data_IF_215097323497
#
_entry.id   IF_215097323497
#
_cell.length_a   1.000
_cell.length_b   1.000
_cell.length_c   1.000
_cell.angle_alpha   90.00
_cell.angle_beta   90.00
_cell.angle_gamma   90.00
#
_symmetry.space_group_name_H-M   'P 1'
#
loop_
_entity.id
_entity.type
_entity.pdbx_description
1 polymer ?
#
# COMPACT_ATOMS: atom_id res chain seq x y z
N UNK A 1 27.50 20.51 -7.57
CA UNK A 1 27.35 19.01 -7.20
C UNK A 1 26.93 18.48 -6.33
N UNK A 2 25.80 18.38 -6.12
CA UNK A 2 24.41 17.67 -6.82
C UNK A 2 23.87 16.33 -7.08
N UNK A 3 23.42 15.83 -5.94
CA UNK A 3 22.66 15.03 -5.76
C UNK A 3 23.14 13.73 -5.40
N UNK A 4 22.38 12.87 -4.28
CA UNK A 4 22.28 11.89 -3.82
C UNK A 4 21.21 11.39 -3.09
N UNK A 5 20.07 11.45 -4.36
CA UNK A 5 18.83 10.45 -4.27
C UNK A 5 18.62 9.43 -5.52
N UNK A 6 19.11 8.63 -4.87
CA UNK A 6 18.48 7.05 -5.94
C UNK A 6 18.71 6.09 -5.25
N UNK A 7 17.54 5.22 -5.39
CA UNK A 7 17.09 3.94 -5.47
C UNK A 7 17.17 3.09 -4.54
N UNK A 8 16.12 2.92 -3.56
CA UNK A 8 15.56 2.37 -2.96
C UNK A 8 13.88 1.49 -3.38
N UNK A 9 14.82 1.31 -5.15
CA UNK A 9 13.82 0.52 -5.53
C UNK A 9 14.53 -1.01 -6.64
N UNK A 10 14.27 -1.83 -5.39
CA UNK A 10 14.52 -2.87 -6.22
C UNK A 10 14.11 -3.06 -7.02
N UNK A 11 15.72 -3.63 -7.86
CA UNK A 11 15.69 -3.94 -9.55
C UNK A 11 15.12 -5.33 -9.43
N UNK A 12 14.01 -5.65 -10.14
CA UNK A 12 13.55 -7.14 -10.50
C UNK A 12 13.01 -6.45 -11.81
N UNK A 13 14.02 -6.30 -12.55
CA UNK A 13 14.10 -5.86 -13.98
C UNK A 13 13.81 -7.49 -14.58
N UNK A 14 13.57 -8.23 -14.28
CA UNK A 14 13.98 -9.55 -14.81
C UNK A 14 12.06 -10.10 -15.66
N UNK A 15 11.54 -9.85 -16.34
CA UNK A 15 10.53 -10.77 -16.87
C UNK A 15 9.23 -10.10 -16.76
N UNK A 16 8.57 -9.20 -16.59
CA UNK A 16 7.04 -8.78 -16.65
C UNK A 16 7.31 -8.92 -18.20
N UNK A 17 7.17 -10.75 -18.83
CA UNK A 17 6.74 -11.03 -19.96
C UNK A 17 6.35 -12.39 -19.57
N UNK A 18 5.63 -12.63 -18.75
CA UNK A 18 4.71 -13.75 -18.77
C UNK A 18 3.25 -13.26 -19.61
N UNK A 19 3.64 -13.42 -20.34
CA UNK A 19 2.58 -14.11 -21.50
C UNK A 19 1.20 -13.74 -21.06
N UNK A 20 0.26 -12.85 -21.63
CA UNK A 20 -1.33 -12.82 -21.28
C UNK A 20 -1.98 -13.87 -21.67
N UNK A 21 -1.71 -15.04 -20.52
CA UNK A 21 -2.98 -15.94 -20.07
C UNK A 21 -4.02 -15.32 -19.55
N UNK A 22 -4.73 -14.99 -20.65
CA UNK A 22 -5.74 -13.91 -20.53
C UNK A 22 -7.19 -15.06 -19.67
N UNK A 23 -7.83 -14.61 -18.61
CA UNK A 23 -8.76 -15.33 -18.06
C UNK A 23 -9.49 -16.10 -18.87
N UNK A 24 -9.48 -15.98 -20.35
CA UNK A 24 -10.45 -16.77 -21.19
C UNK A 24 -9.96 -18.01 -21.74
N UNK A 25 -8.42 -18.70 -21.18
CA UNK A 25 -8.65 -19.82 -21.74
C UNK A 25 -9.22 -20.83 -21.36
N UNK A 26 -10.25 -21.56 -22.08
CA UNK A 26 -11.52 -22.48 -22.16
C UNK A 26 -10.48 -23.49 -21.65
N UNK A 27 -10.73 -23.44 -20.18
CA UNK A 27 -10.56 -24.89 -19.69
C UNK A 27 -11.35 -26.35 -19.86
N UNK A 28 -12.27 -26.39 -21.07
CA UNK A 28 -12.98 -27.37 -21.70
C UNK A 28 -12.24 -27.56 -23.19
N UNK A 29 -11.37 -28.70 -23.84
CA UNK A 29 -10.77 -28.67 -25.34
C UNK A 29 -12.47 -28.98 -25.78
N UNK A 30 -12.48 -28.82 -26.78
CA UNK A 30 -13.68 -28.29 -27.59
C UNK A 30 -14.19 -29.72 -28.42
N UNK A 31 -15.56 -30.20 -28.15
CA UNK A 31 -16.42 -31.65 -28.32
C UNK A 31 -16.63 -30.67 -29.77
N UNK A 32 -15.69 -31.49 -30.93
CA UNK A 32 -16.01 -31.28 -32.37
C UNK A 32 -15.87 -32.81 -32.76
N UNK A 33 -16.92 -33.82 -32.85
CA UNK A 33 -17.15 -34.71 -33.66
C UNK A 33 -17.94 -36.11 -33.60
N UNK A 34 -19.36 -36.06 -33.65
CA UNK A 34 -19.90 -36.97 -33.86
C UNK A 34 -19.01 -38.47 -34.47
N UNK A 35 -19.58 -39.71 -33.14
CA UNK A 35 -19.16 -40.88 -33.35
C UNK A 35 -19.82 -41.97 -32.90
N UNK A 36 -20.86 -42.36 -33.10
CA UNK A 36 -21.75 -43.87 -32.79
C UNK A 36 -20.27 -44.48 -32.48
N UNK A 37 -20.90 -45.14 -30.57
CA UNK A 37 -21.09 -46.56 -30.76
C UNK A 37 -21.18 -46.97 -29.38
N UNK A 38 -22.29 -48.25 -28.99
CA UNK A 38 -22.81 -48.48 -28.11
C UNK A 38 -21.27 -49.75 -27.36
N UNK A 39 -21.76 -49.47 -25.50
CA UNK A 39 -21.08 -50.84 -25.42
C UNK A 39 -20.13 -50.17 -24.37
N UNK A 40 -20.57 -51.07 -22.84
CA UNK A 40 -20.06 -50.70 -21.33
C UNK A 40 -18.88 -52.09 -21.46
N UNK A 41 -17.83 -51.34 -21.01
CA UNK A 41 -16.88 -52.15 -20.82
C UNK A 41 -16.07 -51.18 -19.68
N UNK A 42 -16.02 -51.36 -18.39
CA UNK A 42 -14.93 -51.50 -17.40
C UNK A 42 -13.85 -49.95 -17.39
N UNK A 43 -14.68 -49.61 -16.06
CA UNK A 43 -13.69 -49.00 -15.00
C UNK A 43 -12.37 -49.30 -14.94
N UNK A 44 -11.65 -49.02 -15.67
CA UNK A 44 -9.89 -49.25 -15.33
C UNK A 44 -9.66 -47.85 -15.27
N UNK A 45 -9.52 -47.38 -13.85
CA UNK A 45 -8.88 -46.21 -13.64
C UNK A 45 -7.28 -46.72 -13.82
N UNK A 46 -6.34 -46.53 -15.25
CA UNK A 46 -5.04 -46.04 -15.12
C UNK A 46 -4.71 -45.30 -16.21
N UNK A 47 -5.22 -43.83 -15.30
CA UNK A 47 -4.51 -42.59 -15.35
C UNK A 47 -3.00 -42.68 -15.06
N UNK A 48 -2.13 -42.78 -15.59
CA UNK A 48 -0.99 -42.83 -15.37
C UNK A 48 -0.63 -41.41 -15.90
N UNK A 49 -0.75 -40.50 -15.22
CA UNK A 49 -0.40 -38.82 -15.69
C UNK A 49 -0.04 -38.37 -14.04
N UNK A 50 1.42 -38.82 -14.00
CA UNK A 50 1.82 -38.19 -12.76
C UNK A 50 2.93 -37.09 -12.67
N UNK A 51 2.51 -36.50 -13.69
CA UNK A 51 3.19 -35.33 -14.32
C UNK A 51 2.49 -34.13 -14.23
N UNK A 52 0.97 -33.71 -13.75
CA UNK A 52 -0.02 -32.81 -13.80
C UNK A 52 -0.62 -32.17 -12.92
N UNK A 53 -1.10 -33.19 -11.75
CA UNK A 53 -1.83 -32.94 -10.72
C UNK A 53 -0.93 -32.11 -9.81
N UNK A 54 0.10 -32.25 -9.20
CA UNK A 54 0.93 -31.53 -8.67
C UNK A 54 0.98 -30.32 -8.66
N UNK A 55 1.03 -29.30 -10.15
CA UNK A 55 0.97 -28.16 -10.24
C UNK A 55 -0.22 -27.53 -10.31
N UNK A 56 -1.09 -28.68 -10.13
CA UNK A 56 -2.49 -28.11 -10.60
C UNK A 56 -3.56 -27.90 -8.40
N UNK A 57 -2.40 -28.88 -7.73
CA UNK A 57 -3.05 -28.81 -6.34
C UNK A 57 -2.30 -27.26 -5.83
N UNK A 58 -0.72 -27.30 -6.32
CA UNK A 58 -0.31 -25.64 -5.54
C UNK A 58 -0.53 -24.56 -6.17
N UNK A 59 -0.96 -24.46 -7.51
CA UNK A 59 -1.61 -23.49 -8.03
C UNK A 59 -3.14 -23.57 -7.13
N UNK A 60 -4.16 -24.24 -6.79
CA UNK A 60 -5.23 -23.81 -5.78
C UNK A 60 -4.25 -23.94 -4.37
N UNK A 61 -3.76 -24.26 -4.29
CA UNK A 61 -3.26 -23.88 -2.63
C UNK A 61 -2.68 -22.16 -2.58
N UNK A 62 -1.58 -21.99 -3.66
CA UNK A 62 -1.49 -20.14 -3.88
C UNK A 62 -2.56 -19.35 -3.98
N UNK A 63 -3.71 -19.74 -4.76
CA UNK A 63 -5.35 -18.92 -4.68
C UNK A 63 -5.82 -18.88 -3.32
N UNK A 64 -5.91 -20.18 -2.63
CA UNK A 64 -6.30 -20.19 -0.81
C UNK A 64 -5.75 -19.23 -0.15
N UNK A 65 -4.11 -19.31 -0.60
CA UNK A 65 -2.96 -18.52 0.77
C UNK A 65 -3.61 -17.06 0.42
N UNK A 66 -3.46 -16.80 -0.76
CA UNK A 66 -3.67 -15.42 -1.28
C UNK A 66 -4.93 -15.05 -1.32
N UNK A 67 -6.26 -15.76 -0.77
CA UNK A 67 -7.32 -15.27 -0.46
C UNK A 67 -7.43 -15.06 1.12
N UNK A 68 -6.90 -16.15 1.47
CA UNK A 68 -6.63 -15.71 3.03
C UNK A 68 -6.04 -15.00 3.74
N UNK A 69 -5.20 -14.55 2.85
CA UNK A 69 -4.08 -12.88 3.11
C UNK A 69 -4.98 -11.86 2.31
N UNK A 70 -5.80 -11.84 1.64
CA UNK A 70 -6.24 -10.50 1.41
C UNK A 70 -7.29 -10.42 1.79
N UNK A 71 -8.58 -11.58 2.89
CA UNK A 71 -9.60 -11.81 3.30
C UNK A 71 -8.81 -10.74 4.81
N UNK A 72 -10.43 -10.50 5.03
CA UNK A 72 -10.40 -9.54 6.29
C UNK A 72 -11.08 -9.88 7.16
N UNK A 73 -10.58 -10.35 8.51
CA UNK A 73 -10.98 -11.21 9.73
C UNK A 73 -11.29 -9.47 10.28
N UNK A 74 -13.08 -8.95 10.22
CA UNK A 74 -13.53 -7.67 10.83
C UNK A 74 -13.65 -8.07 12.20
N UNK A 75 -13.72 -9.25 12.93
CA UNK A 75 -14.13 -9.71 14.02
C UNK A 75 -12.16 -9.75 14.82
N UNK A 76 -11.52 -9.79 14.40
CA UNK A 76 -9.93 -9.91 14.96
C UNK A 76 -9.41 -8.71 14.99
N UNK A 77 -9.87 -7.26 14.39
CA UNK A 77 -9.37 -6.30 14.79
C UNK A 77 -9.49 -5.67 15.85
N UNK A 78 -10.52 -6.20 17.19
CA UNK A 78 -10.48 -5.97 18.35
C UNK A 78 -10.07 -7.37 19.44
N UNK A 79 -9.16 -7.72 18.70
CA UNK A 79 -8.40 -8.80 19.44
C UNK A 79 -7.12 -8.23 20.15
N UNK A 80 -7.12 -8.09 21.54
CA UNK A 80 -5.64 -7.84 21.98
C UNK A 80 -4.71 -8.86 22.30
N UNK A 81 -3.79 -8.24 21.05
CA UNK A 81 -2.72 -9.58 20.91
C UNK A 81 -2.04 -9.88 22.45
N UNK A 82 -2.29 -10.73 22.91
CA UNK A 82 -1.80 -11.20 24.15
C UNK A 82 -0.26 -11.98 23.78
N UNK A 83 0.88 -10.60 24.10
CA UNK A 83 2.28 -11.38 23.56
C UNK A 83 2.75 -11.96 25.05
N UNK A 84 3.14 -13.29 24.93
CA UNK A 84 4.00 -13.70 26.06
C UNK A 84 4.75 -12.96 26.34
N UNK A 85 5.41 -12.84 28.08
CA UNK A 85 6.52 -12.55 28.21
C UNK A 85 8.09 -12.94 27.91
N UNK A 86 7.42 -13.99 27.87
CA UNK A 86 8.75 -14.45 26.81
C UNK A 86 9.49 -13.58 25.55
N UNK A 87 8.28 -13.83 24.55
CA UNK A 87 8.45 -13.28 23.56
C UNK A 87 9.40 -11.56 23.63
N UNK A 88 8.28 -11.00 24.90
CA UNK A 88 9.33 -9.62 24.73
C UNK A 88 10.54 -9.53 25.71
N UNK A 89 10.92 -10.83 26.44
CA UNK A 89 12.57 -10.91 27.16
C UNK A 89 13.27 -10.96 25.46
N UNK A 90 12.81 -12.27 24.74
CA UNK A 90 13.60 -12.18 23.91
C UNK A 90 13.94 -10.92 22.74
N UNK A 91 12.70 -10.15 22.73
CA UNK A 91 13.39 -8.75 22.04
C UNK A 91 13.79 -8.09 22.83
N UNK A 92 13.21 -7.62 23.47
CA UNK A 92 14.79 -6.72 24.96
C UNK A 92 15.95 -7.60 24.57
N UNK A 93 16.26 -8.98 24.63
CA UNK A 93 17.71 -9.31 24.46
C UNK A 93 18.32 -9.02 23.16
N UNK A 94 17.45 -9.48 22.04
CA UNK A 94 17.92 -9.12 20.67
C UNK A 94 18.22 -7.34 20.44
N UNK A 95 17.34 -6.65 20.81
CA UNK A 95 17.70 -5.08 20.85
C UNK A 95 19.23 -4.47 21.68
N UNK A 96 19.13 -5.21 23.14
CA UNK A 96 20.43 -4.94 23.67
C UNK A 96 21.45 -5.46 22.92
N UNK A 97 21.39 -6.69 22.75
CA UNK A 97 22.88 -6.91 21.45
C UNK A 97 23.01 -6.23 20.39
N UNK A 98 21.72 -5.31 19.83
CA UNK A 98 22.14 -4.78 18.64
C UNK A 98 22.60 -3.67 18.95
N UNK A 99 22.06 -2.81 20.14
CA UNK A 99 22.50 -1.41 20.94
C UNK A 99 24.14 -1.76 21.05
N UNK A 100 24.67 -2.92 21.18
CA UNK A 100 26.14 -3.06 21.98
C UNK A 100 26.94 -3.04 20.57
N UNK A 101 26.57 -2.78 19.78
CA UNK A 101 27.42 -3.06 18.51
C UNK A 101 27.18 -1.80 17.84
N UNK A 102 26.45 -1.01 18.33
CA UNK A 102 26.05 0.55 17.50
C UNK A 102 26.09 1.47 18.56
N UNK A 103 27.20 2.30 18.84
CA UNK A 103 26.77 3.79 19.20
C UNK A 103 25.97 4.23 19.15
N UNK A 104 25.20 4.48 19.62
CA UNK A 104 23.91 5.01 19.00
C UNK A 104 24.15 6.35 20.12
N UNK A 105 24.94 7.20 19.66
CA UNK A 105 25.37 8.79 19.94
C UNK A 105 23.70 9.38 19.82
N UNK A 106 23.46 10.01 21.60
CA UNK A 106 22.41 11.17 21.78
C UNK A 106 23.42 12.34 21.44
N UNK A 107 22.93 12.83 19.98
CA UNK A 107 23.37 13.54 19.25
C UNK A 107 22.58 14.52 19.92
N UNK A 108 22.07 15.67 21.03
CA UNK A 108 21.36 16.37 21.71
C UNK A 108 21.70 17.78 21.41
N UNK A 109 22.85 18.30 20.71
CA UNK A 109 23.55 19.66 20.47
C UNK A 109 22.72 20.34 19.55
N UNK A 110 21.71 21.07 19.89
CA UNK A 110 20.84 21.80 18.96
C UNK A 110 21.82 23.31 18.16
N UNK A 111 22.87 23.48 18.54
CA UNK A 111 23.60 24.57 18.06
C UNK A 111 25.35 24.24 18.26
N UNK A 112 25.12 22.98 17.70
CA UNK A 112 26.85 22.65 17.79
C UNK A 112 27.35 23.11 15.98
N UNK A 113 26.54 23.52 15.63
CA UNK A 113 26.58 23.94 14.14
C UNK A 113 27.07 25.19 14.13
N UNK A 114 26.86 26.27 14.73
CA UNK A 114 27.28 27.61 14.79
C UNK A 114 28.83 28.34 15.50
N UNK A 115 29.62 27.92 14.87
CA UNK A 115 30.74 28.82 15.53
C UNK A 115 30.49 30.11 15.31
N UNK A 116 30.78 30.99 16.53
CA UNK A 116 30.85 32.70 16.84
C UNK A 116 29.13 32.80 17.11
N UNK A 117 27.83 31.83 17.78
CA UNK A 117 26.74 32.69 18.09
C UNK A 117 26.73 34.07 17.89
N UNK A 118 27.56 34.75 19.03
CA UNK A 118 27.25 36.63 18.83
C UNK A 118 27.72 37.29 17.96
N UNK A 119 28.42 36.82 16.97
CA UNK A 119 28.73 37.28 15.32
C UNK A 119 27.51 37.41 15.18
N UNK A 120 26.85 35.90 14.65
CA UNK A 120 25.86 35.82 13.76
C UNK A 120 24.74 36.21 14.29
N UNK A 121 24.52 36.42 15.51
CA UNK A 121 23.29 37.38 16.32
C UNK A 121 23.50 38.54 16.23
N UNK A 122 24.40 39.42 16.08
CA UNK A 122 24.80 40.44 16.02
C UNK A 122 25.00 41.31 13.94
N UNK A 123 24.50 40.02 13.51
CA UNK A 123 24.64 40.41 12.24
C UNK A 123 23.36 41.59 11.74
N UNK A 124 23.31 41.57 10.14
CA UNK A 124 22.64 42.46 9.57
C UNK A 124 21.11 41.95 9.90
N UNK A 125 19.91 42.35 10.52
CA UNK A 125 18.78 42.17 10.29
C UNK A 125 17.82 41.67 8.87
N UNK A 126 17.15 40.89 8.88
CA UNK A 126 16.54 40.32 7.44
C UNK A 126 16.09 41.57 7.03
N UNK A 127 16.20 42.47 5.60
CA UNK A 127 15.39 43.59 5.11
C UNK A 127 13.95 42.90 5.10
N UNK A 128 13.18 44.38 5.23
CA UNK A 128 11.98 44.31 5.95
C UNK A 128 11.16 44.26 4.38
N UNK A 129 11.62 44.56 3.25
CA UNK A 129 11.22 43.67 1.60
C UNK A 129 10.95 42.13 1.56
N UNK A 130 11.86 42.15 2.23
CA UNK A 130 11.80 40.32 2.19
C UNK A 130 10.93 39.74 2.97
N UNK A 131 10.56 40.50 4.01
CA UNK A 131 9.60 40.41 5.15
C UNK A 131 8.46 40.62 4.72
N UNK A 132 7.75 41.48 3.57
CA UNK A 132 6.82 42.03 3.42
C UNK A 132 6.44 41.29 2.14
N UNK A 133 7.45 40.62 1.36
CA UNK A 133 7.07 39.66 0.30
C UNK A 133 6.74 38.32 0.74
N UNK A 134 7.30 38.13 1.55
CA UNK A 134 6.99 36.58 2.57
C UNK A 134 6.03 36.14 3.08
N UNK A 135 4.95 37.69 2.88
CA UNK A 135 3.68 38.44 4.09
C UNK A 135 3.12 38.33 2.50
N UNK A 136 3.04 39.07 1.82
CA UNK A 136 2.32 38.91 0.45
C UNK A 136 1.94 37.71 -0.35
N UNK A 137 2.84 36.76 -0.53
CA UNK A 137 2.77 35.31 -0.93
C UNK A 137 1.93 34.52 -0.09
N UNK A 138 2.34 34.66 1.36
CA UNK A 138 1.50 34.36 1.97
C UNK A 138 -0.13 34.26 1.98
N UNK A 139 -0.34 35.48 2.34
CA UNK A 139 -1.95 35.90 1.98
C UNK A 139 -2.46 35.55 0.68
N UNK A 140 -1.23 35.31 -0.87
CA UNK A 140 -1.86 35.01 -1.75
C UNK A 140 -2.29 33.32 -2.02
N UNK A 141 -1.57 32.38 -0.92
CA UNK A 141 -1.31 31.32 -0.86
C UNK A 141 -2.83 31.40 0.00
N UNK A 142 -3.13 31.88 1.10
CA UNK A 142 -4.50 32.04 1.72
C UNK A 142 -5.54 32.14 1.03
N UNK A 143 -5.44 33.11 -0.01
CA UNK A 143 -7.26 33.11 -0.73
C UNK A 143 -7.22 32.14 -1.73
N UNK A 144 -6.11 31.67 -2.44
CA UNK A 144 -5.87 30.86 -3.41
C UNK A 144 -6.21 29.29 -2.96
N UNK A 145 -6.23 28.47 -1.61
CA UNK A 145 -6.79 27.78 -0.80
C UNK A 145 -8.01 28.38 -0.41
N UNK A 146 -8.93 29.06 -0.12
CA UNK A 146 -10.30 29.51 -0.07
C UNK A 146 -10.80 29.47 -1.14
N UNK A 147 -10.66 29.57 -2.28
CA UNK A 147 -10.81 28.78 -3.93
C UNK A 147 -11.26 27.59 -3.95
N UNK A 148 -10.71 26.61 -3.03
CA UNK A 148 -10.93 25.34 -3.52
C UNK A 148 -12.30 25.16 -2.02
N UNK A 149 -13.55 25.49 -3.32
CA UNK A 149 -14.74 24.93 -2.78
C UNK A 149 -15.71 23.93 -3.90
N UNK A 150 -16.31 23.67 -3.31
CA UNK A 150 -17.46 22.89 -4.53
C UNK A 150 -18.17 24.02 -4.59
N UNK A 151 -18.72 24.60 -5.73
CA UNK A 151 -19.60 25.43 -6.27
C UNK A 151 -21.09 24.21 -7.04
N UNK A 152 -22.18 24.43 -5.94
CA UNK A 152 -23.27 23.68 -6.11
C UNK A 152 -24.03 24.42 -7.00
N UNK A 153 -23.97 23.70 -8.22
CA UNK A 153 -24.95 24.45 -9.75
C UNK A 153 -26.36 23.55 -9.18
N UNK A 154 -26.31 22.62 -8.76
CA UNK A 154 -27.96 21.93 -8.38
C UNK A 154 -28.81 21.77 -7.08
N UNK A 155 -29.51 21.27 -6.88
CA UNK A 155 -29.93 21.16 -5.48
C UNK A 155 -29.67 19.92 -5.26
N UNK A 156 -28.92 18.84 -4.43
CA UNK A 156 -28.50 17.58 -4.12
C UNK A 156 -29.96 17.10 -3.66
N UNK A 157 -30.41 17.45 -2.99
CA UNK A 157 -31.68 16.81 -1.91
C UNK A 157 -33.12 17.53 -2.44
N UNK A 158 -33.88 16.80 -3.05
CA UNK A 158 -35.49 17.56 -3.65
C UNK A 158 -36.13 16.92 -2.45
N UNK A 159 -37.18 17.64 -1.88
CA UNK A 159 -38.16 17.17 -0.72
C UNK A 159 -39.27 17.24 -1.89
N UNK A 160 -39.76 15.84 -1.20
CA UNK A 160 -41.18 15.14 -1.68
C UNK A 160 -42.49 15.69 -1.43
N UNK A 161 -42.63 16.51 -0.91
CA UNK A 161 -43.58 17.22 0.10
C UNK A 161 -43.88 18.40 -0.70
N UNK A 162 -44.92 18.45 -1.82
CA UNK A 162 -45.54 19.39 -2.34
C UNK A 162 -46.78 19.68 -1.34
N UNK A 163 -46.84 21.01 -1.10
CA UNK A 163 -47.71 21.59 -0.19
C UNK A 163 -49.31 21.18 -0.74
N UNK A 164 -50.07 20.47 -0.14
CA UNK A 164 -51.24 20.70 -0.54
C UNK A 164 -52.01 21.82 0.02
N UNK A 165 -52.20 22.80 -1.38
CA UNK A 165 -53.09 23.99 -1.12
C UNK A 165 -54.64 23.85 -1.00
N UNK A 166 -55.12 23.60 0.44
CA UNK A 166 -56.17 23.00 0.79
C UNK A 166 -57.33 24.52 0.27
N UNK A 167 -58.42 24.19 -0.37
CA UNK A 167 -59.37 25.05 -0.74
C UNK A 167 -59.88 26.13 0.33
#
# INVERSE_FOLDING_TARGET
>A
MGGLCSSCCGNSADDIYESEQNDKTNLLGNPVGEGTRTASQSISNKHNNADGVGDQQAKLNRILQKTANSYIDVPALNSSVDQSSDKIKDYESKIKAALQKREYTESSNLLEDTPQLERTLSGEPLPEEDCKMVKEVSTSILSALQSIQVTNSENLVIPFNVPQNNP
#
